data_IF_048347297435
#
_entry.id   IF_048347297435
#
_cell.length_a   1.000
_cell.length_b   1.000
_cell.length_c   1.000
_cell.angle_alpha   90.00
_cell.angle_beta   90.00
_cell.angle_gamma   90.00
#
_symmetry.space_group_name_H-M   'P 1'
#
loop_
_entity.id
_entity.type
_entity.pdbx_description
1 polymer ?
#
# COMPACT_ATOMS: atom_id res chain seq x y z
N UNK A 1 10.05 -14.21 19.47
CA UNK A 1 8.98 -14.40 18.91
C UNK A 1 8.79 -14.33 17.46
N UNK A 2 7.76 -15.18 16.74
CA UNK A 2 7.69 -15.20 15.50
C UNK A 2 6.26 -14.38 15.70
N UNK A 3 6.93 -13.40 14.11
CA UNK A 3 5.46 -12.63 14.01
C UNK A 3 4.28 -13.29 13.01
N UNK A 4 3.41 -12.79 13.38
CA UNK A 4 2.00 -13.67 12.20
C UNK A 4 1.73 -12.50 11.04
N UNK A 5 0.95 -13.15 10.10
CA UNK A 5 1.22 -12.46 8.93
C UNK A 5 1.14 -10.92 8.80
N UNK A 6 0.14 -10.63 9.82
CA UNK A 6 -0.18 -9.37 9.01
C UNK A 6 0.69 -8.65 9.67
N UNK A 7 1.38 -8.65 11.08
CA UNK A 7 2.87 -8.33 11.62
C UNK A 7 3.69 -7.98 10.40
N UNK A 8 3.67 -9.19 9.55
CA UNK A 8 5.25 -8.95 8.29
C UNK A 8 4.57 -8.28 7.83
N UNK A 9 3.15 -8.05 7.13
CA UNK A 9 2.87 -7.23 5.81
C UNK A 9 3.12 -5.83 6.04
N UNK A 10 2.67 -5.57 8.00
CA UNK A 10 2.70 -4.39 8.42
C UNK A 10 3.98 -3.60 8.37
N UNK A 11 5.09 -4.81 8.78
CA UNK A 11 6.49 -4.44 9.07
C UNK A 11 7.28 -3.74 8.23
N UNK A 12 6.57 -4.29 6.25
CA UNK A 12 7.02 -4.24 5.02
C UNK A 12 6.31 -3.03 4.74
N UNK A 13 5.01 -2.36 5.19
CA UNK A 13 4.39 -1.07 5.01
C UNK A 13 5.18 0.11 5.47
N UNK A 14 5.34 -0.26 6.87
CA UNK A 14 6.09 0.81 7.40
C UNK A 14 7.16 1.05 6.87
N UNK A 15 8.03 -0.08 6.12
CA UNK A 15 9.40 0.77 5.53
C UNK A 15 8.79 1.73 4.08
N UNK A 16 7.64 1.55 3.10
CA UNK A 16 7.64 2.09 2.42
C UNK A 16 7.86 3.69 2.48
N UNK A 17 8.70 4.11 1.61
CA UNK A 17 9.19 5.58 2.00
C UNK A 17 8.08 6.94 1.67
N UNK A 18 8.16 7.85 1.89
CA UNK A 18 6.99 8.97 1.90
C UNK A 18 7.54 9.20 0.02
N UNK A 19 6.28 9.35 -0.70
CA UNK A 19 6.30 9.86 -2.03
C UNK A 19 6.92 8.74 -2.92
N UNK A 20 6.56 7.57 -2.24
CA UNK A 20 6.68 5.99 -3.08
C UNK A 20 5.38 5.82 -3.33
N UNK A 21 5.19 4.31 -3.87
CA UNK A 21 4.40 3.55 -3.63
C UNK A 21 4.81 2.44 -3.79
N UNK A 22 3.36 0.73 -3.64
CA UNK A 22 4.05 -0.09 -3.89
C UNK A 22 2.69 -0.69 -4.15
N UNK A 23 2.80 -2.12 -4.42
CA UNK A 23 1.47 -2.84 -5.17
C UNK A 23 1.54 -4.21 -4.30
N UNK A 24 0.31 -4.74 -3.92
CA UNK A 24 -0.39 -5.96 -3.08
C UNK A 24 1.06 -7.31 -3.44
N UNK A 25 0.73 -7.47 -4.73
CA UNK A 25 1.89 -8.24 -5.55
C UNK A 25 3.13 -8.08 -5.39
N UNK A 26 3.66 -6.74 -5.10
CA UNK A 26 5.07 -6.38 -4.55
C UNK A 26 5.38 -6.93 -3.14
N UNK A 27 4.27 -6.42 -2.08
CA UNK A 27 3.96 -6.86 -0.54
C UNK A 27 4.10 -8.39 -0.50
N UNK A 28 3.76 -8.83 -1.62
CA UNK A 28 3.40 -10.64 -1.26
C UNK A 28 4.68 -11.40 -1.81
N UNK A 29 5.65 -10.38 -3.12
CA UNK A 29 6.82 -10.91 -3.23
C UNK A 29 7.67 -10.96 -2.44
N UNK A 30 7.60 -9.82 -1.55
CA UNK A 30 8.77 -9.37 -0.52
C UNK A 30 8.51 -10.77 0.56
N UNK A 31 7.18 -11.09 0.63
CA UNK A 31 6.80 -12.28 1.41
C UNK A 31 6.95 -13.67 1.39
N UNK A 32 7.93 -13.81 -0.37
CA UNK A 32 8.02 -15.66 -1.36
C UNK A 32 7.25 -15.74 -1.53
N UNK A 33 5.65 -15.71 -1.92
CA UNK A 33 4.98 -15.71 -3.11
C UNK A 33 3.93 -14.90 -3.03
N UNK A 34 3.87 -14.94 -4.43
CA UNK A 34 3.02 -13.92 -5.66
C UNK A 34 1.71 -13.93 -5.15
N UNK A 35 0.96 -15.48 -4.59
CA UNK A 35 -0.19 -16.22 -4.33
C UNK A 35 -1.27 -15.36 -3.18
N UNK A 36 0.29 -14.56 -2.41
CA UNK A 36 -0.60 -13.71 -0.91
C UNK A 36 -0.82 -12.90 -1.45
N UNK A 37 -0.78 -12.20 -2.22
CA UNK A 37 -1.55 -10.66 -2.41
C UNK A 37 -2.34 -10.49 -2.11
N UNK A 38 -3.93 -11.38 -1.90
CA UNK A 38 -5.36 -11.01 -1.28
C UNK A 38 -5.14 -11.16 -0.03
N UNK A 39 -4.10 -11.96 0.93
CA UNK A 39 -4.29 -11.62 1.93
C UNK A 39 -2.96 -10.65 2.66
N UNK A 40 -2.44 -10.70 1.63
CA UNK A 40 -1.77 -8.72 1.57
C UNK A 40 -2.99 -7.80 2.07
N UNK A 41 -3.98 -8.08 0.94
CA UNK A 41 -5.30 -7.04 1.31
C UNK A 41 -6.05 -6.83 2.05
N UNK A 42 -6.00 -8.13 2.45
CA UNK A 42 -6.85 -8.55 4.39
C UNK A 42 -6.17 -7.73 5.14
N UNK A 43 -5.08 -7.97 5.28
CA UNK A 43 -3.80 -7.34 6.43
C UNK A 43 -4.14 -5.67 6.49
N UNK A 44 -3.92 -5.12 4.92
CA UNK A 44 -4.25 -3.67 5.25
C UNK A 44 -5.80 -3.01 4.94
N UNK A 45 -6.38 -4.11 5.06
CA UNK A 45 -8.10 -3.80 5.49
C UNK A 45 -8.30 -3.99 6.77
N UNK A 46 -7.50 -4.31 7.69
CA UNK A 46 -7.54 -4.83 9.55
C UNK A 46 -6.59 -3.89 10.10
N UNK A 47 -5.78 -3.02 8.93
CA UNK A 47 -4.86 -2.01 9.89
C UNK A 47 -5.53 -0.94 10.55
N UNK A 48 -5.18 -0.42 11.75
CA UNK A 48 -5.62 0.53 12.41
C UNK A 48 -4.87 1.45 12.75
N UNK A 49 -3.73 1.72 12.46
CA UNK A 49 -2.46 2.79 12.26
C UNK A 49 -1.91 3.40 10.97
N UNK A 50 -2.63 3.94 10.95
CA UNK A 50 -2.46 4.35 9.22
C UNK A 50 -1.45 5.43 9.33
N UNK A 51 -0.62 6.43 10.46
CA UNK A 51 0.50 6.82 10.28
C UNK A 51 1.65 5.83 10.43
N UNK A 52 2.02 4.97 11.58
CA UNK A 52 3.32 4.23 11.50
C UNK A 52 2.61 2.81 10.49
N UNK A 53 2.24 2.51 9.81
CA UNK A 53 1.55 1.51 8.79
C UNK A 53 1.04 2.39 7.57
N UNK A 54 1.40 2.97 6.65
CA UNK A 54 1.03 3.79 5.77
C UNK A 54 0.56 3.36 4.72
N UNK A 55 -0.60 2.55 5.01
CA UNK A 55 -1.17 1.74 3.36
C UNK A 55 -1.76 2.58 2.75
N UNK A 56 -2.03 3.52 2.70
CA UNK A 56 -2.33 4.65 1.55
C UNK A 56 -1.41 4.54 0.20
N UNK A 57 -0.03 3.73 0.52
CA UNK A 57 1.22 3.66 -0.25
C UNK A 57 0.86 2.46 -0.90
N UNK A 58 -0.18 1.88 -0.68
CA UNK A 58 -0.30 0.50 -1.55
C UNK A 58 -1.56 0.58 -2.34
N UNK A 59 -1.38 0.21 -3.83
CA UNK A 59 -1.79 0.30 -4.58
C UNK A 59 -1.94 -0.98 -5.48
N UNK A 60 -2.85 -1.01 -6.54
CA UNK A 60 -3.22 -2.24 -6.91
C UNK A 60 -1.66 -2.22 -8.19
N UNK A 61 -1.78 -3.63 -8.89
CA UNK A 61 -0.59 -3.85 -9.69
C UNK A 61 -1.05 -2.48 -11.37
N UNK A 62 -2.17 -1.62 -11.23
CA UNK A 62 -2.30 -1.25 -12.52
C UNK A 62 -1.66 0.37 -11.84
N UNK A 63 -1.15 0.64 -10.92
CA UNK A 63 -1.24 1.93 -9.93
C UNK A 63 -2.60 2.63 -9.44
N UNK A 64 -3.88 1.65 -9.29
CA UNK A 64 -4.88 2.11 -9.08
C UNK A 64 -5.25 2.19 -8.03
N UNK A 65 -6.04 3.25 -7.52
CA UNK A 65 -6.21 3.69 -6.02
C UNK A 65 -7.22 2.47 -5.41
N UNK A 66 -7.02 2.22 -4.02
CA UNK A 66 -8.01 1.40 -3.25
C UNK A 66 -9.50 2.09 -3.26
N UNK A 67 -10.70 1.42 -3.89
CA UNK A 67 -11.40 1.45 -3.61
C UNK A 67 -12.66 1.97 -2.02
N UNK A 68 -11.34 0.75 -1.60
CA UNK A 68 -12.34 0.67 -0.45
C UNK A 68 -10.92 1.03 0.54
N UNK A 69 -10.33 1.93 0.40
CA UNK A 69 -9.21 2.03 1.81
C UNK A 69 -10.16 3.09 2.42
N UNK A 70 -9.42 1.96 3.87
CA UNK A 70 -10.61 1.43 5.21
C UNK A 70 -10.09 3.31 6.08
N UNK A 71 -9.35 4.03 5.57
CA UNK A 71 -9.28 5.29 6.27
C UNK A 71 -9.91 6.35 5.06
N UNK A 72 -10.92 6.32 4.73
CA UNK A 72 -11.90 7.20 3.80
C UNK A 72 -12.03 7.61 2.75
N UNK A 73 -12.17 6.22 1.75
CA UNK A 73 -11.59 5.78 0.84
C UNK A 73 -10.58 6.40 -0.29
N UNK A 74 -11.13 6.21 -1.49
CA UNK A 74 -10.15 6.72 -2.83
C UNK A 74 -9.84 7.73 -2.80
N UNK A 75 -10.89 9.39 -2.32
CA UNK A 75 -9.98 10.59 -2.32
C UNK A 75 -9.33 10.96 -1.01
N UNK A 76 -9.45 10.44 0.13
CA UNK A 76 -8.86 10.29 1.43
C UNK A 76 -7.31 10.08 0.79
N UNK A 77 -7.15 8.56 0.18
CA UNK A 77 -5.91 8.23 -0.38
C UNK A 77 -5.21 8.85 -1.23
N UNK A 78 -6.13 9.58 -1.98
CA UNK A 78 -5.43 10.18 -3.18
C UNK A 78 -4.51 11.72 -2.82
N UNK A 79 -5.94 12.65 -1.23
CA UNK A 79 -5.09 13.41 -0.75
C UNK A 79 -3.65 12.84 0.01
N UNK A 80 -3.75 12.05 0.92
CA UNK A 80 -2.08 11.49 1.46
C UNK A 80 -1.48 11.24 0.59
N UNK A 81 -1.54 10.74 -0.32
CA UNK A 81 -0.16 10.59 -1.73
C UNK A 81 -0.02 11.60 -2.54
N UNK A 82 -1.16 12.75 -2.51
CA UNK A 82 -0.59 14.06 -3.13
C UNK A 82 0.16 15.20 -2.39
N UNK A 83 -0.20 14.80 -0.83
CA UNK A 83 0.44 16.16 0.49
C UNK A 83 1.96 15.03 0.08
N UNK A 84 2.30 14.12 -0.23
CA UNK A 84 3.32 13.82 -0.65
C UNK A 84 4.44 13.76 -1.77
N UNK A 85 3.50 14.54 -2.54
CA UNK A 85 4.74 14.78 -3.68
C UNK A 85 4.23 13.92 -4.77
N UNK A 86 3.55 12.50 -4.21
CA UNK A 86 2.86 11.68 -5.53
C UNK A 86 1.80 11.96 -6.43
N UNK A 87 2.22 12.27 -8.05
CA UNK A 87 1.18 12.68 -8.71
C UNK A 87 -0.13 11.30 -8.70
N UNK A 88 -1.24 12.28 -8.87
CA UNK A 88 -2.64 10.78 -8.96
C UNK A 88 -3.57 11.50 -10.13
N UNK A 89 -3.20 10.99 -11.47
CA UNK A 89 -4.12 10.88 -12.42
C UNK A 89 -5.31 9.92 -12.31
N UNK A 90 -6.48 11.06 -11.89
CA UNK A 90 -7.34 10.70 -11.70
C UNK A 90 -7.76 9.31 -10.57
N UNK A 91 -8.05 8.15 -10.69
CA UNK A 91 -7.50 7.17 -9.49
C UNK A 91 -5.74 6.26 -10.07
N UNK A 92 -5.25 6.54 -10.80
CA UNK A 92 -4.12 5.84 -11.19
C UNK A 92 -2.67 6.71 -10.52
N UNK A 93 -1.58 6.30 -10.46
CA UNK A 93 -0.44 6.49 -10.05
C UNK A 93 0.65 6.14 -11.29
N UNK A 94 1.36 6.48 -11.56
CA UNK A 94 2.83 6.36 -12.46
C UNK A 94 3.24 5.35 -11.56
N UNK A 95 3.30 3.87 -11.87
CA UNK A 95 4.56 3.00 -11.41
C UNK A 95 5.48 3.34 -11.89
N UNK A 96 5.96 3.44 -13.26
CA UNK A 96 7.61 3.71 -13.38
C UNK A 96 8.05 5.24 -12.77
N UNK A 97 7.51 5.98 -12.41
CA UNK A 97 7.91 6.88 -11.42
C UNK A 97 8.09 7.04 -10.11
N UNK A 98 6.80 6.02 -9.33
CA UNK A 98 6.89 5.93 -8.26
C UNK A 98 7.07 4.45 -7.42
N UNK A 99 6.64 4.06 -8.39
CA UNK A 99 7.36 2.21 -7.06
C UNK A 99 8.75 2.25 -6.31
N UNK A 100 8.43 2.02 -5.55
CA UNK A 100 9.52 1.96 -4.45
C UNK A 100 10.20 0.53 -4.80
N UNK A 101 11.63 0.41 -5.41
CA UNK A 101 12.02 -0.47 -5.36
C UNK A 101 13.08 -0.69 -4.54
#
# INVERSE_FOLDING_TARGET
MMKNFYEKVYDIVAQIPKGTVTTYGCIAMRLGNIRLSRLVGNALHANTDPINVPCHRVVNREGKLAPMYVFGGVDVQKERLENEGVEVDGDRIDLEKYLWR
#
